data_IF_133801011140
#
_entry.id   IF_133801011140
#
_cell.length_a   1.000
_cell.length_b   1.000
_cell.length_c   1.000
_cell.angle_alpha   90.00
_cell.angle_beta   90.00
_cell.angle_gamma   90.00
#
_symmetry.space_group_name_H-M   'P 1'
#
loop_
_entity.id
_entity.type
_entity.pdbx_description
1 polymer ?
#
# COMPACT_ATOMS: atom_id res chain seq x y z
N UNK A 1 0.99 -30.29 18.98
CA UNK A 1 -0.49 -29.23 18.84
C UNK A 1 0.19 -28.20 18.17
N UNK A 2 -0.35 -28.33 17.06
CA UNK A 2 -0.45 -27.49 15.55
C UNK A 2 0.00 -26.21 15.16
N UNK A 3 1.27 -26.06 15.27
CA UNK A 3 2.54 -24.98 15.21
C UNK A 3 1.85 -24.60 13.38
N UNK A 4 1.16 -24.86 12.71
CA UNK A 4 1.29 -23.90 11.25
C UNK A 4 -0.21 -23.41 11.34
N UNK A 5 -0.81 -23.75 12.37
CA UNK A 5 -2.26 -23.36 12.46
C UNK A 5 -2.42 -21.74 13.06
N UNK A 6 -1.08 -21.75 13.72
CA UNK A 6 -1.02 -19.83 14.12
C UNK A 6 -0.36 -19.06 13.85
N UNK A 7 0.47 -19.54 12.82
CA UNK A 7 0.95 -18.46 11.74
C UNK A 7 -0.06 -17.91 10.94
N UNK A 8 -1.02 -19.15 10.21
CA UNK A 8 -2.16 -18.86 9.04
C UNK A 8 -3.06 -18.35 9.79
N UNK A 9 -3.50 -18.55 11.49
CA UNK A 9 -4.44 -17.48 11.78
C UNK A 9 -3.96 -16.14 12.20
N UNK A 10 -2.75 -15.78 12.06
CA UNK A 10 -2.17 -14.83 12.47
C UNK A 10 -2.00 -13.78 10.83
N UNK A 11 -2.02 -14.83 9.47
CA UNK A 11 -2.17 -13.96 8.24
C UNK A 11 -3.47 -13.53 8.08
N UNK A 12 -4.28 -14.79 8.18
CA UNK A 12 -5.76 -14.98 8.31
C UNK A 12 -5.73 -13.14 8.88
N UNK A 13 -5.34 -13.18 10.40
CA UNK A 13 -5.77 -11.63 11.29
C UNK A 13 -5.60 -10.57 10.59
N UNK A 14 -4.74 -10.69 9.71
CA UNK A 14 -3.62 -9.98 9.29
C UNK A 14 -4.15 -9.63 7.63
N UNK A 15 -4.98 -10.57 7.56
CA UNK A 15 -5.58 -10.38 5.95
C UNK A 15 -6.04 -9.35 5.50
N UNK A 16 -5.70 -8.11 5.89
CA UNK A 16 -6.24 -6.94 4.65
C UNK A 16 -6.80 -8.03 3.21
N UNK A 17 -7.74 -7.54 2.53
CA UNK A 17 -8.03 -8.59 1.72
C UNK A 17 -7.37 -8.66 0.76
N UNK A 18 -6.81 -9.96 0.76
CA UNK A 18 -5.32 -9.66 -0.71
C UNK A 18 -5.39 -9.42 -1.65
N UNK A 19 -7.02 -9.07 -2.53
CA UNK A 19 -7.73 -8.72 -3.57
C UNK A 19 -7.69 -6.96 -3.94
N UNK A 20 -8.34 -6.75 -2.18
CA UNK A 20 -8.14 -5.16 -2.05
C UNK A 20 -6.40 -4.65 -1.83
N UNK A 21 -5.64 -5.44 -1.27
CA UNK A 21 -4.10 -5.12 -1.26
C UNK A 21 -3.58 -5.17 -2.77
N UNK A 22 -3.90 -5.89 -3.55
CA UNK A 22 -3.50 -5.76 -4.94
C UNK A 22 -4.21 -5.05 -5.97
N UNK A 23 -5.66 -4.67 -5.46
CA UNK A 23 -6.08 -3.49 -6.41
C UNK A 23 -5.52 -2.11 -5.76
N UNK A 24 -5.05 -1.78 -4.68
CA UNK A 24 -4.87 -0.58 -4.03
C UNK A 24 -3.77 -0.59 -4.37
N UNK A 25 -2.62 -1.72 -4.42
CA UNK A 25 -0.91 -1.51 -4.85
C UNK A 25 -1.30 -1.07 -6.39
N UNK A 26 -2.12 -1.63 -6.99
CA UNK A 26 -2.48 -1.13 -9.00
C UNK A 26 -2.63 0.17 -8.22
N UNK A 27 -3.43 0.50 -8.12
CA UNK A 27 -4.14 1.98 -7.57
C UNK A 27 -3.01 2.95 -7.50
N UNK A 28 -2.34 2.64 -6.47
CA UNK A 28 -0.60 3.66 -5.99
C UNK A 28 0.00 3.49 -7.19
N UNK A 29 0.13 2.71 -7.62
CA UNK A 29 1.25 2.77 -9.10
C UNK A 29 0.80 3.40 -10.00
N UNK A 30 -0.65 3.06 -10.31
CA UNK A 30 -1.32 4.42 -11.66
C UNK A 30 -1.05 5.52 -11.47
N UNK A 31 -1.66 5.80 -9.81
CA UNK A 31 -1.51 7.50 -9.49
C UNK A 31 0.18 7.94 -10.01
N UNK A 32 1.22 6.97 -9.19
CA UNK A 32 2.63 7.66 -8.98
C UNK A 32 2.71 7.51 -10.96
N UNK A 33 2.63 6.82 -11.60
CA UNK A 33 2.67 6.52 -12.92
C UNK A 33 1.99 7.88 -13.80
N UNK A 34 0.54 8.59 -13.49
CA UNK A 34 0.39 9.62 -14.16
C UNK A 34 1.07 10.20 -13.58
N UNK A 35 1.77 10.53 -12.34
CA UNK A 35 2.14 11.65 -11.77
C UNK A 35 3.38 12.16 -12.23
N UNK A 36 3.80 11.00 -12.25
CA UNK A 36 5.29 11.26 -12.96
C UNK A 36 5.19 11.46 -14.27
N UNK A 37 4.45 11.27 -15.44
CA UNK A 37 4.24 11.47 -16.69
C UNK A 37 3.82 13.00 -16.79
N UNK A 38 3.24 14.07 -15.84
CA UNK A 38 3.03 15.21 -15.95
C UNK A 38 4.08 15.78 -14.72
N UNK A 39 5.38 15.33 -14.26
CA UNK A 39 6.01 16.15 -13.64
C UNK A 39 7.07 16.38 -14.86
N UNK A 40 7.59 17.81 -13.89
CA UNK A 40 8.44 19.07 -14.60
C UNK A 40 9.97 18.12 -14.84
N UNK A 41 10.22 18.43 -15.59
CA UNK A 41 12.16 17.70 -15.95
C UNK A 41 12.87 17.60 -14.86
N UNK A 42 12.78 19.10 -14.47
CA UNK A 42 13.62 19.67 -13.44
C UNK A 42 13.53 19.16 -12.02
N UNK A 43 11.85 18.16 -11.76
CA UNK A 43 11.94 17.66 -10.76
C UNK A 43 11.05 16.32 -10.40
N UNK A 44 11.50 15.32 -11.38
CA UNK A 44 10.51 14.41 -11.63
C UNK A 44 10.73 13.17 -10.26
N UNK A 45 12.07 13.49 -9.42
CA UNK A 45 12.28 12.59 -8.01
C UNK A 45 11.18 13.26 -7.05
N UNK A 46 11.35 14.58 -6.92
CA UNK A 46 10.54 14.92 -5.92
C UNK A 46 9.03 14.62 -6.11
N UNK A 47 8.60 14.55 -7.20
CA UNK A 47 6.61 14.54 -7.33
C UNK A 47 6.73 12.80 -7.08
N UNK A 48 7.74 12.19 -7.26
CA UNK A 48 7.72 10.83 -7.28
C UNK A 48 7.79 9.97 -6.07
N UNK A 49 8.65 10.65 -5.10
CA UNK A 49 8.55 10.64 -4.25
C UNK A 49 7.59 11.42 -3.14
N UNK A 50 6.73 12.38 -3.58
CA UNK A 50 5.98 13.09 -2.80
C UNK A 50 4.44 12.14 -2.82
N UNK A 51 4.00 11.62 -4.02
CA UNK A 51 2.92 10.39 -4.45
C UNK A 51 3.40 9.22 -3.54
N UNK A 52 4.67 8.99 -3.78
CA UNK A 52 4.96 7.34 -2.74
C UNK A 52 4.51 7.72 -1.12
N UNK A 53 4.97 8.81 -1.16
CA UNK A 53 4.56 9.11 0.68
C UNK A 53 3.60 9.09 0.89
N UNK A 54 2.53 9.68 0.08
CA UNK A 54 1.45 9.83 0.07
C UNK A 54 0.36 8.76 0.21
N UNK A 55 0.74 7.53 -0.92
CA UNK A 55 0.29 6.56 -1.51
C UNK A 55 0.37 5.88 0.07
N UNK A 56 1.74 5.62 0.25
CA UNK A 56 1.98 4.77 1.54
C UNK A 56 1.41 5.12 2.75
N UNK A 57 1.08 6.53 3.28
CA UNK A 57 0.38 6.89 4.49
C UNK A 57 -0.97 6.52 4.18
N UNK A 58 -1.62 7.10 2.90
CA UNK A 58 -3.24 6.52 2.87
C UNK A 58 -3.70 5.42 2.79
N UNK A 59 -2.49 4.21 2.11
CA UNK A 59 -2.72 2.99 2.37
C UNK A 59 -2.77 2.30 3.89
N UNK A 60 -1.69 2.70 4.56
CA UNK A 60 -1.79 2.12 6.18
C UNK A 60 -2.79 2.96 7.18
N UNK A 61 -3.10 4.07 6.63
CA UNK A 61 -3.87 5.18 7.47
C UNK A 61 -5.65 4.09 7.33
N UNK A 62 -6.27 4.21 5.57
CA UNK A 62 -7.58 3.76 5.09
C UNK A 62 -7.43 2.63 5.07
N UNK A 63 -6.48 1.39 4.47
CA UNK A 63 -6.43 0.17 3.95
C UNK A 63 -6.32 -0.61 4.86
N UNK A 64 -5.13 -0.60 5.12
CA UNK A 64 -4.23 -1.65 6.09
C UNK A 64 -3.90 -0.82 7.22
N UNK A 65 -5.26 -0.58 8.36
CA UNK A 65 -5.01 0.35 9.30
C UNK A 65 -4.26 -0.90 10.57
N UNK A 66 -3.86 -0.29 11.63
CA UNK A 66 -2.91 -1.39 12.73
C UNK A 66 -4.31 -1.72 13.34
N UNK A 67 -4.29 -3.11 13.68
CA UNK A 67 -5.42 -3.29 14.29
C UNK A 67 -5.58 -2.59 15.75
N UNK A 68 -6.51 -2.31 15.72
CA UNK A 68 -6.91 -2.01 17.12
C UNK A 68 -6.52 -2.44 18.30
N UNK A 69 -5.65 -2.09 19.41
CA UNK A 69 -5.01 -3.06 20.94
C UNK A 69 -6.49 -2.75 21.29
#
# INVERSE_FOLDING_TARGET
MSRPKSVLDRMRKYETNIIEDVVMSGLIFLTISLAWSYAPASWPQAIYYFVLAVGLFGYFKYVSPPPEQ
#
